data_IF_704450817679
#
_entry.id   IF_704450817679
#
_cell.length_a   1.000
_cell.length_b   1.000
_cell.length_c   1.000
_cell.angle_alpha   90.00
_cell.angle_beta   90.00
_cell.angle_gamma   90.00
#
_symmetry.space_group_name_H-M   'P 1'
#
loop_
_entity.id
_entity.type
_entity.pdbx_description
1 polymer ?
#
# COMPACT_ATOMS: atom_id res chain seq x y z
N UNK A 1 4.74 12.65 14.64
CA UNK A 1 6.12 12.68 15.15
C UNK A 1 6.95 13.54 13.99
N UNK A 2 6.81 13.35 13.06
CA UNK A 2 7.75 14.53 11.57
C UNK A 2 7.47 15.77 12.08
N UNK A 3 6.26 16.24 12.54
CA UNK A 3 6.36 17.59 12.63
C UNK A 3 6.82 17.90 13.63
N UNK A 4 6.37 17.69 15.12
CA UNK A 4 6.81 17.56 16.45
C UNK A 4 8.08 17.29 16.98
N UNK A 5 8.50 16.13 16.94
CA UNK A 5 9.97 15.57 16.84
C UNK A 5 10.54 14.84 15.91
N UNK A 6 11.16 15.67 14.78
CA UNK A 6 11.76 15.58 13.67
C UNK A 6 12.74 14.20 13.83
N UNK A 7 13.35 14.86 14.77
CA UNK A 7 14.87 14.12 15.30
C UNK A 7 14.87 12.96 15.77
N UNK A 8 13.39 12.49 16.18
CA UNK A 8 13.37 10.99 16.70
C UNK A 8 12.41 10.37 16.05
N UNK A 9 11.30 10.92 14.80
CA UNK A 9 11.02 10.28 13.41
C UNK A 9 11.77 8.99 12.87
N UNK A 10 11.62 7.71 13.51
CA UNK A 10 11.95 6.63 13.10
C UNK A 10 11.46 6.50 11.39
N UNK A 11 12.48 7.25 10.54
CA UNK A 11 12.15 6.65 8.74
C UNK A 11 12.68 5.91 8.54
N UNK A 12 11.22 5.33 7.99
CA UNK A 12 11.41 3.90 7.46
C UNK A 12 11.89 3.84 6.37
N UNK A 13 13.35 2.70 5.82
CA UNK A 13 13.76 2.32 4.77
C UNK A 13 13.00 2.10 3.60
N UNK A 14 13.24 3.18 2.47
CA UNK A 14 13.19 2.55 1.44
C UNK A 14 13.64 1.58 0.66
N UNK A 15 12.89 0.42 0.83
CA UNK A 15 13.59 -0.75 -0.26
C UNK A 15 13.82 -0.80 -1.35
N UNK A 16 14.72 -1.63 -1.73
CA UNK A 16 15.06 -1.99 -2.98
C UNK A 16 13.56 -2.67 -3.38
N UNK A 17 12.68 -3.60 -3.07
CA UNK A 17 11.48 -3.51 -4.06
C UNK A 17 10.42 -2.13 -4.15
N UNK A 18 10.28 -1.58 -3.18
CA UNK A 18 9.77 0.04 -3.10
C UNK A 18 10.17 1.07 -4.50
N UNK A 19 12.18 0.56 -4.68
CA UNK A 19 12.34 1.30 -5.66
C UNK A 19 12.44 0.87 -6.37
N UNK A 20 11.95 -0.59 -6.93
CA UNK A 20 11.36 -1.14 -7.97
C UNK A 20 10.03 -0.42 -8.51
N UNK A 21 8.87 -1.12 -7.52
CA UNK A 21 7.51 -0.58 -7.47
C UNK A 21 7.54 1.23 -8.16
N UNK A 22 7.89 2.12 -7.43
CA UNK A 22 8.43 3.26 -7.98
C UNK A 22 8.75 3.52 -9.46
N UNK A 23 9.75 2.80 -9.99
CA UNK A 23 10.07 2.84 -10.74
C UNK A 23 9.18 2.22 -12.03
N UNK A 24 8.83 1.02 -11.73
CA UNK A 24 7.54 0.77 -12.49
C UNK A 24 6.21 1.56 -12.66
N UNK A 25 5.75 2.30 -11.76
CA UNK A 25 4.80 3.34 -11.76
C UNK A 25 5.47 4.54 -12.72
N UNK A 26 6.39 5.13 -12.52
CA UNK A 26 6.81 5.66 -13.74
C UNK A 26 7.23 5.61 -15.27
N UNK A 27 7.19 4.16 -15.32
CA UNK A 27 7.10 3.70 -16.51
C UNK A 27 5.87 3.57 -17.28
N UNK A 28 4.87 2.99 -16.52
CA UNK A 28 3.27 3.05 -16.71
C UNK A 28 3.04 4.80 -17.38
N UNK A 29 3.19 5.23 -16.08
CA UNK A 29 3.25 6.61 -16.31
C UNK A 29 3.74 7.54 -17.87
N UNK A 30 5.02 7.00 -18.08
CA UNK A 30 5.41 7.11 -19.31
C UNK A 30 4.72 6.80 -20.50
N UNK A 31 4.37 5.65 -20.24
CA UNK A 31 3.74 5.18 -21.73
C UNK A 31 2.10 5.81 -22.02
N UNK A 32 1.40 6.31 -21.22
CA UNK A 32 0.21 6.96 -20.81
C UNK A 32 0.48 8.19 -21.48
N UNK A 33 1.76 8.73 -20.90
CA UNK A 33 2.07 10.50 -21.17
C UNK A 33 2.52 10.27 -23.15
N UNK A 34 3.01 8.78 -23.90
CA UNK A 34 3.38 9.23 -25.11
C UNK A 34 2.14 8.84 -25.80
N UNK A 35 1.27 7.78 -24.78
CA UNK A 35 -0.32 7.74 -25.97
C UNK A 35 -1.11 9.10 -25.95
N UNK A 36 -0.97 9.57 -25.07
CA UNK A 36 -1.79 10.89 -24.93
C UNK A 36 -1.11 12.40 -25.89
N UNK A 37 0.40 12.36 -25.53
CA UNK A 37 1.04 13.23 -26.73
C UNK A 37 0.63 13.05 -28.21
N UNK A 38 0.45 11.82 -28.75
CA UNK A 38 -0.02 11.37 -29.84
C UNK A 38 -1.23 12.16 -30.22
N UNK A 39 -2.61 11.83 -29.03
CA UNK A 39 -3.98 12.04 -29.70
C UNK A 39 -4.02 13.43 -30.35
N UNK A 40 -5.08 12.94 -30.81
CA UNK A 40 -5.80 14.46 -31.70
C UNK A 40 -5.79 15.78 -30.70
N UNK A 41 -6.05 15.62 -29.50
CA UNK A 41 -6.29 16.35 -28.75
C UNK A 41 -5.45 16.85 -27.52
N UNK A 42 -4.75 16.05 -27.50
CA UNK A 42 -3.17 16.04 -27.02
C UNK A 42 -3.18 17.86 -26.06
N UNK A 43 -3.11 18.90 -26.80
CA UNK A 43 -3.15 19.91 -26.50
C UNK A 43 -4.22 20.44 -24.98
N UNK A 44 -5.24 19.64 -24.80
CA UNK A 44 -6.20 19.62 -23.65
C UNK A 44 -5.73 18.96 -22.86
N UNK A 45 -4.97 18.32 -22.65
CA UNK A 45 -4.11 17.47 -21.15
C UNK A 45 -2.85 18.29 -20.61
N UNK A 46 -3.13 18.39 -19.09
CA UNK A 46 -1.46 19.02 -19.05
C UNK A 46 -1.36 17.59 -17.31
N UNK A 47 0.17 17.51 -17.30
CA UNK A 47 0.85 16.02 -16.70
C UNK A 47 1.39 17.02 -15.73
N UNK A 48 1.40 16.21 -14.31
CA UNK A 48 2.06 16.27 -12.90
C UNK A 48 1.24 17.75 -12.56
N UNK A 49 0.70 17.97 -12.40
CA UNK A 49 -0.58 19.01 -12.30
C UNK A 49 -0.61 19.64 -10.40
N UNK A 50 -0.33 20.46 -9.81
CA UNK A 50 -0.32 20.84 -8.60
C UNK A 50 -1.33 21.44 -8.10
N UNK A 51 -1.83 20.94 -7.33
CA UNK A 51 -3.21 21.57 -6.57
C UNK A 51 -2.60 21.98 -5.49
N UNK A 52 -2.22 22.96 -4.90
CA UNK A 52 -2.44 23.69 -3.44
C UNK A 52 -2.97 25.05 -2.68
N UNK A 53 -4.00 24.33 -1.43
CA UNK A 53 -5.30 24.99 -1.44
C UNK A 53 -4.38 26.18 -0.30
N UNK A 54 -5.29 26.66 0.56
CA UNK A 54 -5.19 27.96 1.36
C UNK A 54 -5.01 27.51 2.65
N UNK A 55 -6.13 26.13 2.98
CA UNK A 55 -5.76 25.06 3.96
C UNK A 55 -4.80 24.47 4.02
N UNK A 56 -3.69 24.15 3.83
CA UNK A 56 -2.27 23.37 3.39
C UNK A 56 -2.32 22.16 2.51
N UNK A 57 -3.85 22.04 2.03
CA UNK A 57 -3.59 20.41 0.94
C UNK A 57 -2.79 20.85 -0.30
N UNK A 58 -2.18 19.96 -0.71
CA UNK A 58 -1.56 19.31 -1.81
C UNK A 58 -1.45 18.16 -2.53
N UNK A 59 -1.64 17.98 -3.50
CA UNK A 59 -1.53 17.02 -4.62
C UNK A 59 -1.14 17.25 -5.98
N UNK A 60 -0.83 16.54 -6.34
CA UNK A 60 -0.05 16.64 -7.68
C UNK A 60 -0.79 15.36 -8.37
N UNK A 61 -1.80 15.42 -9.40
CA UNK A 61 -2.37 14.72 -10.32
C UNK A 61 -1.40 14.48 -11.23
N UNK A 62 -1.12 13.05 -11.65
CA UNK A 62 -0.91 12.67 -13.04
C UNK A 62 -1.15 13.42 -14.62
N UNK A 63 -2.31 13.69 -14.55
CA UNK A 63 -3.03 13.83 -15.80
C UNK A 63 -3.87 14.81 -15.23
N UNK A 64 -4.29 15.80 -15.91
CA UNK A 64 -5.46 16.67 -16.05
C UNK A 64 -6.15 16.80 -17.58
N UNK A 65 -7.19 17.02 -17.85
CA UNK A 65 -7.81 17.67 -19.41
C UNK A 65 -9.18 18.55 -18.97
N UNK A 66 -8.31 19.67 -19.92
CA UNK A 66 -9.07 20.79 -19.82
C UNK A 66 -10.29 20.28 -20.69
N UNK A 67 -11.84 20.45 -20.61
CA UNK A 67 -13.19 20.20 -21.30
C UNK A 67 -13.07 21.24 -21.93
N UNK A 68 -12.60 22.06 -22.13
CA UNK A 68 -12.61 23.80 -22.45
C UNK A 68 -14.33 24.35 -22.49
N UNK A 69 -14.80 23.70 -21.09
CA UNK A 69 -16.25 24.30 -20.84
C UNK A 69 -16.08 25.06 -19.78
N UNK A 70 -14.74 24.72 -18.86
CA UNK A 70 -14.86 25.52 -17.30
C UNK A 70 -14.24 24.14 -16.61
N UNK A 71 -14.82 23.25 -16.87
CA UNK A 71 -14.31 21.96 -16.06
C UNK A 71 -13.39 21.07 -16.24
N UNK A 72 -12.50 20.44 -15.30
CA UNK A 72 -11.53 19.02 -16.09
C UNK A 72 -11.90 17.83 -15.77
N UNK A 73 -11.72 16.98 -16.60
CA UNK A 73 -10.85 15.79 -15.82
C UNK A 73 -9.78 15.48 -15.18
N UNK A 74 -9.94 14.61 -14.25
CA UNK A 74 -8.81 14.39 -13.32
C UNK A 74 -8.45 12.78 -13.73
N UNK A 75 -7.35 12.26 -13.93
CA UNK A 75 -6.91 11.01 -13.97
C UNK A 75 -5.38 10.65 -13.45
N UNK A 76 -5.68 9.25 -12.40
CA UNK A 76 -4.47 9.01 -11.71
C UNK A 76 -4.19 7.65 -12.52
N UNK A 77 -2.75 7.42 -12.51
CA UNK A 77 -2.18 6.27 -12.74
C UNK A 77 -1.69 5.36 -11.86
N UNK A 78 -1.97 4.13 -12.46
CA UNK A 78 -1.62 3.39 -11.20
C UNK A 78 -0.72 1.64 -12.08
N UNK A 79 0.59 1.11 -11.95
CA UNK A 79 0.32 0.22 -12.22
C UNK A 79 0.32 -1.69 -11.97
N UNK A 80 -1.27 -1.27 -11.50
CA UNK A 80 -2.32 -2.29 -10.55
C UNK A 80 -2.58 -2.95 -12.04
N UNK A 81 -3.31 -3.90 -12.06
CA UNK A 81 -4.30 -4.57 -13.51
C UNK A 81 -5.77 -3.83 -12.88
N UNK A 82 -5.98 -3.61 -11.97
CA UNK A 82 -7.52 -3.43 -11.77
C UNK A 82 -7.42 -2.23 -10.89
N UNK A 83 -8.71 -1.64 -10.55
CA UNK A 83 -8.76 -0.22 -9.67
C UNK A 83 -9.19 -1.53 -8.44
N UNK A 84 -8.68 -0.59 -7.11
CA UNK A 84 -8.27 -1.37 -5.70
C UNK A 84 -9.24 -0.15 -4.88
N UNK A 85 -10.28 -0.49 -4.85
CA UNK A 85 -11.45 0.24 -3.78
C UNK A 85 -11.59 0.38 -2.58
N UNK A 86 -10.91 -0.53 -1.70
CA UNK A 86 -10.42 -0.72 -0.41
C UNK A 86 -8.91 -1.14 0.06
N UNK A 87 -8.98 -1.16 1.37
CA UNK A 87 -8.01 -1.72 1.87
C UNK A 87 -6.63 -0.03 2.18
N UNK A 88 -5.48 -1.11 2.31
CA UNK A 88 -4.14 0.24 2.70
C UNK A 88 -3.66 0.57 1.10
N UNK A 89 -4.48 0.56 -0.41
CA UNK A 89 -4.40 1.20 -1.24
C UNK A 89 -5.46 1.30 -1.62
N UNK A 90 -6.43 1.44 -1.14
CA UNK A 90 -7.77 2.38 -1.64
C UNK A 90 -7.29 3.49 -2.86
N UNK A 91 -7.59 3.07 -3.95
CA UNK A 91 -6.86 4.00 -5.05
C UNK A 91 -8.48 5.42 -5.56
N UNK A 92 -9.48 4.72 -4.78
CA UNK A 92 -10.96 5.42 -5.23
C UNK A 92 -10.82 6.35 -4.08
N UNK A 93 -9.91 6.43 -2.90
CA UNK A 93 -9.69 7.19 -1.98
C UNK A 93 -8.53 8.23 -2.15
N UNK A 94 -7.39 7.90 -3.07
CA UNK A 94 -6.44 8.81 -3.29
C UNK A 94 -7.01 9.27 -4.63
N UNK A 95 -7.81 9.22 -5.71
CA UNK A 95 -8.56 9.84 -6.26
C UNK A 95 -9.67 11.34 -5.95
N UNK A 96 -10.32 10.48 -4.74
CA UNK A 96 -10.84 11.58 -4.16
C UNK A 96 -10.09 12.84 -3.40
N UNK A 97 -9.06 12.64 -2.63
CA UNK A 97 -8.75 13.65 -1.87
C UNK A 97 -7.80 14.61 -3.08
N UNK A 98 -7.40 13.62 -4.24
CA UNK A 98 -7.16 14.80 -5.46
C UNK A 98 -7.91 15.10 -5.85
N UNK A 99 -9.48 15.07 -5.85
CA UNK A 99 -10.66 15.71 -6.85
C UNK A 99 -10.98 16.88 -5.92
N UNK A 100 -11.23 16.60 -3.90
CA UNK A 100 -11.07 17.60 -3.12
C UNK A 100 -9.94 18.72 -3.25
N UNK A 101 -8.92 18.74 -4.01
CA UNK A 101 -7.73 19.64 -3.77
C UNK A 101 -7.55 20.29 -4.54
N UNK A 102 -8.18 20.24 -5.88
CA UNK A 102 -7.98 20.50 -6.97
C UNK A 102 -9.49 21.55 -7.03
N UNK A 103 -10.80 21.35 -6.54
CA UNK A 103 -11.93 21.86 -6.34
C UNK A 103 -11.61 22.89 -5.23
N UNK A 104 -10.90 22.60 -4.33
CA UNK A 104 -10.50 23.73 -3.41
C UNK A 104 -9.08 24.29 -4.19
N UNK A 105 -8.77 24.36 -4.66
CA UNK A 105 -7.85 25.58 -5.24
C UNK A 105 -8.40 25.85 -6.68
N UNK A 106 -9.85 25.79 -7.07
CA UNK A 106 -10.75 26.76 -7.52
C UNK A 106 -10.94 25.65 -8.55
N UNK A 107 -10.67 24.69 -9.01
CA UNK A 107 -11.17 23.81 -10.56
C UNK A 107 -12.46 23.39 -10.36
N UNK A 108 -13.22 23.30 -11.29
CA UNK A 108 -14.23 22.27 -11.11
C UNK A 108 -13.93 20.97 -11.61
N UNK A 109 -13.84 19.68 -11.32
CA UNK A 109 -13.79 18.23 -11.32
C UNK A 109 -15.24 17.66 -12.32
N UNK A 110 -15.12 17.64 -13.52
CA UNK A 110 -16.30 16.63 -13.70
C UNK A 110 -16.20 15.45 -14.17
N UNK A 111 -15.17 14.72 -14.70
CA UNK A 111 -14.68 12.70 -14.29
C UNK A 111 -13.28 13.39 -13.67
N UNK A 112 -13.57 11.76 -12.96
CA UNK A 112 -12.53 11.02 -12.28
C UNK A 112 -12.34 10.01 -12.62
N UNK A 113 -10.82 9.72 -13.25
CA UNK A 113 -10.57 8.34 -14.06
C UNK A 113 -9.34 7.71 -13.33
N UNK A 114 -9.17 6.21 -12.82
CA UNK A 114 -8.23 5.77 -13.09
C UNK A 114 -7.50 5.01 -14.28
N UNK A 115 -6.73 5.28 -14.47
CA UNK A 115 -5.58 4.67 -15.93
C UNK A 115 -5.06 3.37 -14.78
N UNK A 116 -5.03 2.50 -15.80
CA UNK A 116 -4.63 1.10 -15.09
C UNK A 116 -4.36 0.32 -16.02
N UNK A 117 -2.93 -1.13 -16.03
CA UNK A 117 -2.79 -1.95 -17.12
C UNK A 117 -3.98 -3.09 -17.18
N UNK A 118 -3.91 -3.15 -18.51
CA UNK A 118 -5.36 -4.82 -18.84
C UNK A 118 -4.45 -6.10 -18.67
N UNK A 119 -5.23 -6.70 -17.28
CA UNK A 119 -4.73 -7.89 -17.09
C UNK A 119 -4.57 -8.75 -17.84
N UNK A 120 -5.62 -8.88 -18.99
CA UNK A 120 -5.45 -9.68 -20.02
C UNK A 120 -4.97 -9.23 -21.72
N UNK A 121 -3.50 -8.70 -21.53
CA UNK A 121 -3.11 -7.88 -21.86
C UNK A 121 -1.61 -9.00 -22.76
N UNK A 122 -1.69 -9.38 -23.82
CA UNK A 122 -0.07 -10.28 -23.91
C UNK A 122 0.31 -9.50 -25.23
N UNK A 123 1.42 -9.48 -24.58
CA UNK A 123 2.66 -8.78 -25.41
C UNK A 123 3.39 -9.31 -26.73
N UNK A 124 2.82 -9.04 -27.73
CA UNK A 124 3.42 -9.09 -28.47
C UNK A 124 4.06 -8.19 -30.24
N UNK A 125 5.97 -8.51 -29.90
CA UNK A 125 6.14 -7.38 -30.40
C UNK A 125 6.70 -5.76 -29.35
N UNK A 126 6.17 -4.70 -30.49
CA UNK A 126 6.48 -3.32 -28.91
C UNK A 126 4.94 -3.31 -27.96
N UNK A 127 5.18 -2.74 -27.25
CA UNK A 127 3.63 -2.45 -26.66
C UNK A 127 3.17 -1.64 -27.13
N UNK A 128 1.64 -2.34 -27.41
CA UNK A 128 0.90 -1.58 -27.74
C UNK A 128 -0.55 -0.90 -26.39
N UNK A 129 0.01 0.68 -26.51
CA UNK A 129 -0.26 1.30 -25.00
C UNK A 129 -2.32 1.11 -25.13
N UNK A 130 -2.47 1.40 -26.37
CA UNK A 130 -4.33 1.60 -26.55
C UNK A 130 -4.96 0.23 -26.15
N UNK A 131 -3.99 -1.12 -26.03
CA UNK A 131 -4.66 -2.61 -25.89
C UNK A 131 -3.74 -2.61 -24.13
N UNK A 132 -2.76 -1.86 -23.51
CA UNK A 132 -2.40 -2.51 -22.26
C UNK A 132 -3.03 -1.50 -21.50
N UNK A 133 -3.89 -0.21 -21.61
CA UNK A 133 -4.30 0.79 -20.91
C UNK A 133 -5.78 0.70 -20.77
N UNK A 134 -6.39 0.78 -19.82
CA UNK A 134 -7.68 1.02 -19.03
C UNK A 134 -8.04 2.28 -18.48
N UNK A 135 -8.68 2.86 -18.81
CA UNK A 135 -8.96 4.06 -18.88
C UNK A 135 -10.34 3.76 -17.70
N UNK A 136 -10.59 3.67 -16.96
CA UNK A 136 -11.47 3.61 -15.68
C UNK A 136 -12.09 4.62 -15.04
N UNK A 137 -13.64 4.76 -15.26
CA UNK A 137 -14.93 6.27 -14.72
C UNK A 137 -14.84 5.84 -13.50
N UNK A 138 -14.34 6.52 -12.56
CA UNK A 138 -14.43 5.91 -10.77
C UNK A 138 -15.22 7.09 -10.48
N UNK A 139 -15.69 7.94 -11.20
CA UNK A 139 -16.57 9.35 -10.92
C UNK A 139 -17.97 9.26 -9.99
N UNK A 140 -18.68 8.02 -10.00
CA UNK A 140 -19.72 7.68 -8.86
C UNK A 140 -18.83 6.95 -7.86
N UNK A 141 -17.48 6.51 -7.81
CA UNK A 141 -17.24 5.66 -6.09
C UNK A 141 -16.58 6.58 -6.00
N UNK A 142 -15.95 7.78 -6.40
CA UNK A 142 -14.99 8.65 -5.77
C UNK A 142 -16.33 10.18 -4.81
N UNK A 143 -17.71 10.07 -5.58
CA UNK A 143 -18.32 10.82 -5.21
C UNK A 143 -19.13 10.10 -3.82
N UNK A 144 -18.83 9.14 -3.79
CA UNK A 144 -19.73 8.10 -2.64
C UNK A 144 -18.74 8.16 -1.46
N UNK A 145 -17.66 8.14 -1.59
CA UNK A 145 -16.74 8.56 -0.40
C UNK A 145 -16.19 10.04 -0.41
N UNK A 146 -16.65 10.68 -0.67
CA UNK A 146 -16.39 11.78 -0.99
C UNK A 146 -16.34 12.75 0.51
N UNK A 147 -17.60 12.57 1.11
CA UNK A 147 -18.01 13.06 2.12
C UNK A 147 -16.90 12.57 3.50
N UNK A 148 -17.07 11.50 3.32
CA UNK A 148 -16.14 10.56 4.21
C UNK A 148 -14.41 11.07 4.25
N UNK A 149 -14.27 11.13 3.41
CA UNK A 149 -12.63 11.74 2.62
C UNK A 149 -12.51 13.28 3.20
N UNK A 150 -13.55 14.00 2.74
CA UNK A 150 -13.32 15.48 3.86
C UNK A 150 -13.30 15.41 5.15
N UNK A 151 -13.86 14.73 5.69
CA UNK A 151 -14.10 14.87 7.44
C UNK A 151 -13.11 14.06 8.05
N UNK A 152 -12.33 12.94 7.24
CA UNK A 152 -10.73 12.50 7.49
C UNK A 152 -9.54 13.38 7.18
N UNK A 153 -9.79 14.05 6.13
CA UNK A 153 -8.61 15.78 5.61
C UNK A 153 -9.15 16.51 7.01
N UNK A 154 -10.05 17.36 7.46
CA UNK A 154 -10.20 18.19 8.43
C UNK A 154 -9.97 17.30 9.79
N UNK A 155 -10.38 15.90 10.14
CA UNK A 155 -9.43 15.52 11.11
C UNK A 155 -7.81 15.34 11.30
N UNK A 156 -7.63 14.80 9.94
CA UNK A 156 -5.84 15.37 9.78
C UNK A 156 -5.29 16.88 9.85
N UNK A 157 -6.17 17.60 9.40
CA UNK A 157 -5.81 19.14 9.72
C UNK A 157 -5.65 19.67 10.82
N UNK A 158 -6.95 18.96 11.88
CA UNK A 158 -6.85 19.22 13.37
C UNK A 158 -6.02 18.66 14.42
N UNK A 159 -5.46 17.69 13.48
CA UNK A 159 -4.50 16.56 14.65
C UNK A 159 -3.15 17.09 14.30
N UNK A 160 -3.14 18.38 13.18
CA UNK A 160 -1.84 18.44 12.21
C UNK A 160 -1.34 19.92 13.15
N UNK A 161 -2.86 20.43 13.63
CA UNK A 161 -2.77 22.14 14.26
C UNK A 161 -2.61 21.66 15.71
N UNK A 162 -2.06 20.46 16.61
CA UNK A 162 -2.08 20.39 17.77
C UNK A 162 -1.07 20.90 17.77
N UNK A 163 -0.26 21.31 19.26
CA UNK A 163 1.03 22.02 19.87
C UNK A 163 1.68 20.52 19.96
N UNK A 164 0.77 19.30 20.51
CA UNK A 164 1.91 18.65 21.14
C UNK A 164 1.48 17.31 20.37
N UNK A 165 2.14 16.23 20.24
CA UNK A 165 1.95 14.66 19.86
C UNK A 165 1.36 14.32 21.40
N UNK A 166 -0.05 13.51 21.41
CA UNK A 166 -0.13 12.76 22.33
C UNK A 166 0.48 11.13 22.15
N UNK A 167 1.41 10.82 23.00
CA UNK A 167 2.45 9.56 22.85
C UNK A 167 1.65 8.54 23.97
N UNK A 168 0.11 9.10 24.57
CA UNK A 168 -0.49 8.00 25.11
C UNK A 168 -1.16 6.77 24.22
N UNK A 169 -1.32 7.24 23.29
CA UNK A 169 -2.17 6.17 22.53
C UNK A 169 -1.16 5.71 21.41
N UNK A 170 -1.60 4.60 20.44
CA UNK A 170 -1.16 4.13 19.15
C UNK A 170 -2.70 3.63 19.07
N UNK A 171 -3.23 4.13 17.28
CA UNK A 171 -3.85 3.60 16.73
C UNK A 171 -3.71 2.08 15.66
N UNK A 172 -2.35 2.13 15.60
CA UNK A 172 -1.48 0.73 15.36
C UNK A 172 -1.40 -0.60 15.88
N UNK A 173 -1.96 -0.21 17.50
CA UNK A 173 -1.72 -1.55 18.07
C UNK A 173 -2.65 -2.41 18.32
N UNK A 174 -3.98 -2.09 17.29
CA UNK A 174 -4.97 -3.15 17.64
C UNK A 174 -4.89 -3.69 15.92
N UNK A 175 -3.78 -3.69 14.83
CA UNK A 175 -3.42 -3.95 13.41
C UNK A 175 -2.33 -5.38 13.58
N UNK A 176 -2.24 -5.68 12.11
CA UNK A 176 -1.22 -6.55 12.10
C UNK A 176 0.03 -5.68 11.71
N UNK A 177 1.38 -7.12 12.26
CA UNK A 177 2.47 -6.52 12.04
C UNK A 177 2.50 -5.42 10.61
N UNK A 178 1.92 -6.01 9.81
CA UNK A 178 2.27 -5.44 8.29
C UNK A 178 1.53 -4.51 8.18
N UNK A 179 0.80 -3.56 8.65
CA UNK A 179 0.08 -2.39 8.90
C UNK A 179 0.40 -1.27 9.82
N UNK A 180 1.16 -1.77 10.77
CA UNK A 180 1.58 -0.89 11.35
C UNK A 180 2.69 0.03 10.87
N UNK A 181 2.83 0.90 11.54
CA UNK A 181 3.40 2.33 10.98
C UNK A 181 4.99 2.39 11.48
N UNK A 182 5.64 2.92 11.06
CA UNK A 182 7.11 3.23 11.34
C UNK A 182 7.51 3.58 12.45
N UNK A 183 6.38 4.82 13.02
CA UNK A 183 6.39 5.15 14.39
C UNK A 183 6.24 3.99 15.20
N UNK A 184 5.63 2.50 15.29
CA UNK A 184 5.04 1.65 16.11
C UNK A 184 5.80 1.46 17.46
N UNK A 185 7.40 1.31 17.23
CA UNK A 185 8.27 0.95 18.10
C UNK A 185 8.21 2.23 19.24
N UNK A 186 8.32 3.12 18.04
CA UNK A 186 8.24 4.89 19.15
C UNK A 186 7.45 4.54 20.01
N UNK A 187 6.26 4.29 20.10
CA UNK A 187 5.24 4.97 20.78
C UNK A 187 4.77 2.91 21.76
N UNK A 188 4.84 2.32 21.16
CA UNK A 188 5.55 0.67 22.02
C UNK A 188 6.27 0.35 22.92
N UNK A 189 7.26 1.05 22.80
CA UNK A 189 9.11 0.12 23.60
C UNK A 189 8.86 -0.75 24.33
N UNK A 190 7.62 -0.92 24.78
CA UNK A 190 7.41 -2.02 26.10
C UNK A 190 7.10 -3.02 25.38
N UNK A 191 6.73 -3.23 24.26
CA UNK A 191 6.21 -4.28 23.45
C UNK A 191 7.33 -5.36 23.10
N UNK A 192 7.61 -6.66 23.64
CA UNK A 192 8.74 -7.93 23.18
C UNK A 192 8.72 -7.75 21.88
N UNK A 193 9.44 -8.47 21.29
CA UNK A 193 10.15 -9.48 20.44
C UNK A 193 11.08 -10.34 20.69
N UNK A 194 10.11 -11.72 20.60
CA UNK A 194 9.16 -12.18 20.07
C UNK A 194 7.53 -11.20 20.39
N UNK A 195 7.11 -11.08 20.17
CA UNK A 195 5.01 -10.79 20.46
C UNK A 195 4.39 -11.15 19.56
N UNK A 196 2.55 -11.39 20.57
CA UNK A 196 1.70 -11.59 19.74
C UNK A 196 1.40 -11.09 18.12
N UNK A 197 2.35 -10.07 17.49
CA UNK A 197 2.24 -9.26 16.46
C UNK A 197 3.26 -10.56 15.66
N UNK A 198 4.07 -11.39 16.09
CA UNK A 198 5.25 -12.25 15.30
C UNK A 198 4.57 -13.80 14.99
N UNK A 199 3.05 -14.20 15.69
CA UNK A 199 2.26 -14.97 15.83
C UNK A 199 2.01 -15.40 13.65
N UNK A 200 1.97 -16.46 13.34
CA UNK A 200 1.46 -16.06 11.84
C UNK A 200 0.13 -15.94 11.58
N UNK A 201 -0.24 -15.05 10.85
CA UNK A 201 -1.64 -15.12 10.24
C UNK A 201 -2.80 -14.65 11.43
N UNK A 202 -2.15 -14.14 12.28
CA UNK A 202 -3.02 -13.81 13.36
C UNK A 202 -4.48 -12.75 12.84
N UNK A 203 -5.40 -12.61 13.31
CA UNK A 203 -6.88 -12.10 13.22
C UNK A 203 -6.40 -10.72 13.70
N UNK A 204 -7.45 -9.52 13.07
CA UNK A 204 -7.44 -8.42 13.87
C UNK A 204 -8.29 -8.44 14.90
N UNK A 205 -9.03 -9.21 15.08
CA UNK A 205 -10.06 -9.45 16.21
C UNK A 205 -9.40 -10.43 17.47
N UNK A 206 -8.54 -10.98 17.30
CA UNK A 206 -7.62 -11.73 18.26
C UNK A 206 -6.32 -10.58 18.57
N UNK A 207 -5.67 -10.08 17.96
CA UNK A 207 -4.88 -8.52 18.53
C UNK A 207 -5.74 -7.96 19.22
N UNK A 208 -7.24 -7.46 19.13
CA UNK A 208 -7.68 -6.86 19.78
C UNK A 208 -8.29 -6.85 21.32
N UNK A 209 -8.34 -8.72 21.00
CA UNK A 209 -8.65 -9.25 22.27
C UNK A 209 -7.54 -9.24 23.16
N UNK A 210 -6.38 -9.29 22.81
CA UNK A 210 -4.88 -9.63 23.70
C UNK A 210 -4.43 -8.08 23.92
N UNK A 211 -4.63 -7.33 22.92
CA UNK A 211 -4.10 -5.60 23.36
C UNK A 211 -5.35 -5.56 24.78
N UNK A 212 -6.93 -5.55 24.73
CA UNK A 212 -7.90 -5.32 25.77
C UNK A 212 -7.47 -5.35 27.00
N UNK A 213 -6.69 -6.51 26.96
CA UNK A 213 -6.06 -7.88 27.80
C UNK A 213 -4.46 -7.17 28.53
N UNK A 214 -4.04 -6.47 27.50
CA UNK A 214 -2.70 -6.14 27.91
C UNK A 214 -1.42 -6.65 27.75
N UNK A 215 -2.04 -7.79 27.10
CA UNK A 215 -0.50 -9.72 26.91
C UNK A 215 -0.35 -8.82 25.28
N UNK A 216 0.74 -9.20 25.32
CA UNK A 216 1.58 -8.78 24.58
C UNK A 216 2.84 -9.85 24.11
N UNK A 217 3.42 -10.12 25.33
CA UNK A 217 4.31 -11.29 25.37
C UNK A 217 3.59 -12.27 25.06
N UNK A 218 4.44 -13.30 24.58
CA UNK A 218 4.23 -14.63 24.22
C UNK A 218 3.90 -15.56 25.25
N UNK A 219 5.14 -15.45 26.39
CA UNK A 219 4.92 -16.09 27.66
C UNK A 219 3.83 -15.99 28.32
N UNK A 220 2.77 -15.52 28.14
CA UNK A 220 1.55 -15.03 28.81
C UNK A 220 -0.05 -15.36 28.06
N UNK A 221 0.59 -15.84 26.47
CA UNK A 221 -0.32 -16.81 25.64
C UNK A 221 -0.19 -18.28 26.13
N UNK A 222 -2.02 -18.70 26.16
CA UNK A 222 -1.53 -20.34 26.21
C UNK A 222 -1.98 -20.93 24.82
N UNK A 223 -1.39 -21.70 24.59
CA UNK A 223 -1.65 -23.13 23.76
C UNK A 223 -2.94 -23.11 22.96
N UNK A 224 -3.71 -22.98 24.12
CA UNK A 224 -5.49 -22.92 23.54
C UNK A 224 -5.86 -21.84 23.04
N UNK A 225 -4.92 -20.89 23.56
CA UNK A 225 -5.60 -19.46 22.63
C UNK A 225 -4.93 -19.45 21.11
N UNK A 226 -4.15 -20.38 20.81
CA UNK A 226 -3.51 -20.09 19.29
C UNK A 226 -3.88 -21.40 18.47
N UNK A 227 -3.90 -20.83 16.94
CA UNK A 227 -4.00 -21.89 15.89
C UNK A 227 -3.28 -23.07 16.25
N UNK A 228 -3.11 -24.20 15.53
CA UNK A 228 -2.10 -25.07 14.93
C UNK A 228 -1.27 -24.93 14.28
N UNK A 229 -1.33 -23.77 13.51
CA UNK A 229 -0.37 -22.74 12.39
C UNK A 229 0.48 -21.94 13.85
N UNK A 230 -0.20 -21.59 14.57
CA UNK A 230 0.59 -20.81 15.55
C UNK A 230 1.31 -21.11 16.83
N UNK A 231 0.99 -22.40 16.93
CA UNK A 231 1.33 -23.43 18.09
C UNK A 231 2.98 -23.48 18.12
N UNK A 232 3.36 -24.27 17.16
CA UNK A 232 4.51 -24.14 16.93
C UNK A 232 5.72 -22.94 16.93
N UNK A 233 5.15 -21.70 16.71
CA UNK A 233 6.12 -20.52 17.41
C UNK A 233 5.51 -20.48 18.55
N UNK A 234 4.44 -20.45 19.28
CA UNK A 234 4.51 -20.01 20.77
C UNK A 234 5.31 -21.18 21.32
N UNK A 235 5.44 -22.01 21.07
CA UNK A 235 6.22 -23.36 22.02
C UNK A 235 7.33 -23.08 21.76
N UNK A 236 8.07 -22.80 20.76
CA UNK A 236 9.16 -22.42 20.41
C UNK A 236 9.59 -21.09 21.10
N UNK A 237 8.71 -20.19 21.64
CA UNK A 237 9.06 -18.72 22.15
C UNK A 237 8.95 -19.47 23.65
N UNK A 238 7.86 -20.28 24.39
CA UNK A 238 8.15 -20.78 25.44
C UNK A 238 9.34 -21.58 25.89
N UNK A 239 9.47 -22.83 25.09
CA UNK A 239 11.23 -23.26 25.63
C UNK A 239 12.07 -22.95 25.20
N UNK A 240 12.01 -20.73 24.44
CA UNK A 240 13.24 -19.72 24.21
C UNK A 240 14.54 -20.79 23.99
N UNK A 241 14.19 -21.67 22.75
CA UNK A 241 14.72 -22.26 22.07
C UNK A 241 14.00 -23.13 20.70
N UNK A 242 14.84 -23.11 19.59
CA UNK A 242 14.28 -23.69 18.06
C UNK A 242 13.46 -25.52 18.74
N UNK A 243 12.35 -25.67 17.74
CA UNK A 243 11.94 -26.94 18.01
C UNK A 243 12.56 -27.34 16.64
N UNK A 244 13.55 -28.84 16.74
CA UNK A 244 14.02 -29.52 16.03
C UNK A 244 13.78 -30.20 16.33
N UNK A 245 13.02 -31.69 14.88
CA UNK A 245 12.49 -33.11 14.72
C UNK A 245 14.02 -33.45 14.30
N UNK A 246 15.11 -34.35 14.96
CA UNK A 246 16.58 -34.72 14.02
C UNK A 246 16.33 -35.83 13.28
N UNK A 247 15.31 -36.89 14.03
CA UNK A 247 14.82 -37.79 13.15
C UNK A 247 14.19 -37.36 12.11
N UNK A 248 13.22 -36.62 11.86
CA UNK A 248 12.47 -36.40 10.67
C UNK A 248 13.29 -35.57 9.68
N UNK A 249 14.43 -34.82 9.99
CA UNK A 249 15.75 -33.65 9.12
C UNK A 249 16.16 -35.43 8.59
N UNK A 250 16.99 -36.61 9.81
CA UNK A 250 17.75 -37.55 8.92
C UNK A 250 17.16 -38.93 8.70
N UNK A 251 15.73 -38.78 8.45
CA UNK A 251 14.89 -39.41 7.58
C UNK A 251 14.65 -38.98 6.17
N UNK A 252 14.79 -37.79 6.17
CA UNK A 252 13.96 -36.65 4.70
C UNK A 252 15.90 -37.04 4.36
N UNK A 253 16.74 -36.93 4.70
CA UNK A 253 18.33 -36.61 4.46
C UNK A 253 18.53 -38.57 3.64
N UNK A 254 18.17 -39.34 4.68
CA UNK A 254 18.55 -40.79 4.40
C UNK A 254 17.70 -40.92 2.93
N UNK A 255 16.75 -40.20 2.15
CA UNK A 255 16.65 -40.64 1.17
C UNK A 255 16.77 -40.10 -0.12
N UNK A 256 17.73 -39.20 -0.18
CA UNK A 256 18.49 -38.15 -0.90
C UNK A 256 19.28 -39.06 -1.84
N UNK A 257 19.97 -39.23 -3.26
CA UNK A 257 20.59 -40.08 -3.16
C UNK A 257 21.51 -39.39 -4.38
N UNK A 258 22.84 -39.24 -4.86
CA UNK A 258 23.73 -38.45 -5.44
C UNK A 258 23.76 -38.34 -6.65
N UNK A 259 24.01 -37.71 -7.55
CA UNK A 259 23.89 -36.18 -7.60
C UNK A 259 22.80 -35.44 -7.09
N UNK A 260 22.53 -34.43 -5.73
CA UNK A 260 22.28 -33.72 -5.76
C UNK A 260 21.93 -32.35 -6.03
N UNK A 261 20.95 -32.32 -7.15
CA UNK A 261 20.30 -30.60 -7.24
C UNK A 261 19.85 -30.04 -6.25
N UNK A 262 19.89 -28.49 -5.97
CA UNK A 262 19.23 -27.66 -5.54
C UNK A 262 18.77 -26.54 -6.24
N UNK A 263 17.34 -26.75 -6.39
CA UNK A 263 16.80 -25.57 -7.47
C UNK A 263 16.44 -24.74 -6.37
N UNK A 264 16.01 -23.65 -7.14
CA UNK A 264 15.69 -22.07 -6.41
C UNK A 264 14.91 -21.64 -7.63
N UNK A 265 13.84 -20.99 -7.14
CA UNK A 265 12.77 -20.31 -8.32
C UNK A 265 12.47 -19.16 -8.05
N UNK A 266 13.42 -18.21 -8.59
CA UNK A 266 12.98 -16.59 -8.24
C UNK A 266 11.97 -16.11 -9.44
N UNK A 267 10.99 -15.30 -8.48
CA UNK A 267 9.61 -14.83 -9.76
C UNK A 267 9.84 -13.47 -9.85
N UNK A 268 10.49 -12.97 -11.21
CA UNK A 268 10.13 -11.68 -11.42
C UNK A 268 9.01 -11.34 -12.39
N UNK A 269 8.25 -10.61 -11.16
CA UNK A 269 6.93 -9.71 -11.14
C UNK A 269 7.54 -8.41 -12.05
N UNK A 270 6.70 -8.23 -13.50
CA UNK A 270 6.86 -6.51 -14.13
C UNK A 270 5.20 -6.05 -14.40
N UNK A 271 5.62 -4.42 -13.94
CA UNK A 271 4.25 -4.06 -14.14
C UNK A 271 4.21 -4.17 -15.77
N UNK A 272 4.92 -3.63 -16.64
CA UNK A 272 4.61 -3.55 -18.05
C UNK A 272 5.49 -5.18 -18.47
N UNK A 273 4.76 -6.61 -19.55
CA UNK A 273 5.34 -7.61 -19.96
C UNK A 273 6.62 -7.10 -20.78
N UNK A 274 7.71 -7.92 -20.31
CA UNK A 274 8.92 -7.66 -20.60
C UNK A 274 9.24 -8.39 -22.17
N UNK A 275 8.78 -9.65 -22.30
CA UNK A 275 8.57 -11.02 -23.39
C UNK A 275 7.17 -10.99 -23.59
N UNK A 276 7.28 -11.29 -25.40
CA UNK A 276 6.37 -11.84 -26.01
C UNK A 276 5.83 -12.82 -25.25
N UNK A 277 3.88 -13.30 -25.32
CA UNK A 277 3.52 -14.01 -24.78
C UNK A 277 3.50 -13.61 -23.41
N UNK A 278 4.04 -12.63 -22.75
CA UNK A 278 3.93 -12.40 -21.49
C UNK A 278 2.79 -11.05 -21.01
#
# INVERSE_FOLDING_TARGET
LLKHKPDQYPHGKFSDYMKKLTAEGFEVEAIVQKLIKNAPDAASYSFQSVFQTQHGLYAKADMIRDNRVGTIDLYEVKSSTSVKKSGQHNQIKDAAFQKIAAEEAGLEVARVFIVHLNKDYVRQGDIDPEELLIFADVTSDVAEIEADTRAEIDGALAMLAQHEVDESSCSCLQLTKSNHCDSFDYFNPAIPTPSIYTLPRISKAKIAGFVADRRFDLDEIGLNEVTDKQAPVLHSAHLKAPIIDQTAIAGFFSKATYPIYFIDYETYSSAIPLVDGA
#
